data_IF_093645248250
#
_entry.id   IF_093645248250
#
_cell.length_a   1.000
_cell.length_b   1.000
_cell.length_c   1.000
_cell.angle_alpha   90.00
_cell.angle_beta   90.00
_cell.angle_gamma   90.00
#
_symmetry.space_group_name_H-M   'P 1'
#
loop_
_entity.id
_entity.type
_entity.pdbx_description
1 polymer ?
#
# COMPACT_ATOMS: atom_id res chain seq x y z
N UNK A 1 12.23 6.87 -19.65
CA UNK A 1 11.40 7.63 -19.51
C UNK A 1 12.42 9.07 -18.94
N UNK A 2 12.23 9.69 -19.21
CA UNK A 2 12.63 11.15 -18.45
C UNK A 2 11.61 11.37 -17.80
N UNK A 3 11.50 10.92 -16.01
CA UNK A 3 10.26 11.48 -15.39
C UNK A 3 10.98 13.06 -15.25
N UNK A 4 10.08 13.92 -15.67
CA UNK A 4 9.90 15.51 -15.67
C UNK A 4 9.76 15.69 -13.71
N UNK A 5 10.64 15.31 -13.00
CA UNK A 5 10.31 15.86 -11.21
C UNK A 5 10.28 17.28 -10.91
N UNK A 6 9.54 17.74 -10.08
CA UNK A 6 9.39 18.89 -9.17
C UNK A 6 10.57 19.38 -8.91
N UNK A 7 11.19 20.47 -8.96
CA UNK A 7 12.20 21.02 -8.17
C UNK A 7 12.36 20.81 -6.25
N UNK A 8 10.91 20.27 -5.84
CA UNK A 8 10.63 20.15 -4.73
C UNK A 8 11.28 18.57 -4.23
N UNK A 9 11.00 17.80 -5.52
CA UNK A 9 11.16 16.33 -5.46
C UNK A 9 12.28 16.13 -5.56
N UNK A 10 13.35 17.05 -6.32
CA UNK A 10 14.12 16.42 -6.56
C UNK A 10 15.68 17.15 -5.50
N UNK A 11 15.09 18.23 -4.47
CA UNK A 11 15.85 18.34 -3.24
C UNK A 11 15.49 17.74 -2.44
N UNK A 12 13.93 16.41 -2.32
CA UNK A 12 13.75 15.48 -1.60
C UNK A 12 15.16 14.76 -1.73
N UNK A 13 15.00 14.26 -3.26
CA UNK A 13 16.08 13.00 -3.46
C UNK A 13 17.13 13.25 -3.39
N UNK A 14 18.07 14.41 -3.64
CA UNK A 14 19.32 14.96 -2.84
C UNK A 14 19.23 14.96 -1.04
N UNK A 15 18.62 15.28 -0.63
CA UNK A 15 18.48 15.14 0.79
C UNK A 15 18.30 13.71 1.17
N UNK A 16 17.92 12.75 0.92
CA UNK A 16 17.95 11.01 0.83
C UNK A 16 18.79 10.93 0.49
N UNK A 17 19.35 11.39 -0.78
CA UNK A 17 21.16 10.29 -1.08
C UNK A 17 21.98 11.09 0.06
N UNK A 18 21.91 12.37 0.43
CA UNK A 18 22.93 12.98 1.33
C UNK A 18 22.55 12.43 2.64
N UNK A 19 21.54 12.17 3.49
CA UNK A 19 21.20 11.46 4.57
C UNK A 19 21.84 9.75 4.28
N UNK A 20 21.37 8.60 3.04
CA UNK A 20 22.45 7.62 3.09
C UNK A 20 23.76 7.53 2.62
N UNK A 21 24.41 8.68 2.42
CA UNK A 21 25.80 8.85 2.63
C UNK A 21 26.53 8.89 3.52
N UNK A 22 25.89 9.80 4.60
CA UNK A 22 26.45 10.61 5.61
C UNK A 22 26.48 9.68 7.03
N UNK A 23 25.33 8.78 6.85
CA UNK A 23 24.52 8.30 7.76
C UNK A 23 24.27 8.51 9.40
N UNK A 24 24.14 9.82 9.65
CA UNK A 24 24.17 10.49 10.83
C UNK A 24 22.84 9.86 11.71
N UNK A 25 21.95 9.15 11.17
CA UNK A 25 21.10 8.48 12.18
C UNK A 25 20.56 7.26 11.27
N UNK A 26 20.14 6.18 11.56
CA UNK A 26 19.73 4.98 11.46
C UNK A 26 19.01 4.80 10.07
N UNK A 27 17.58 5.81 10.30
CA UNK A 27 16.44 6.04 9.63
C UNK A 27 16.18 7.21 9.34
N UNK A 28 15.55 7.29 7.99
CA UNK A 28 14.98 8.86 7.61
C UNK A 28 13.22 8.27 7.36
N UNK A 29 12.33 8.74 7.51
CA UNK A 29 11.46 9.03 7.07
C UNK A 29 10.97 9.62 5.96
N UNK A 30 9.80 9.43 5.05
CA UNK A 30 9.42 10.22 4.10
C UNK A 30 7.99 10.12 3.58
N UNK A 31 7.33 11.19 4.26
CA UNK A 31 6.10 11.31 3.85
C UNK A 31 5.55 12.04 2.83
N UNK A 32 4.42 11.87 2.66
CA UNK A 32 3.65 12.65 1.35
C UNK A 32 2.20 11.86 0.90
N UNK A 33 1.11 13.16 1.06
CA UNK A 33 -0.25 12.57 0.66
C UNK A 33 -0.04 11.64 -0.84
N UNK A 34 -1.30 10.52 -0.81
CA UNK A 34 -1.71 9.96 -2.23
C UNK A 34 -1.29 10.90 -3.65
N UNK A 35 -0.82 10.07 -4.58
CA UNK A 35 -0.52 10.77 -5.49
C UNK A 35 0.52 12.26 -5.99
N UNK A 36 1.56 11.78 -4.53
CA UNK A 36 2.73 13.12 -4.67
C UNK A 36 3.65 12.25 -5.46
N UNK A 37 3.48 11.19 -5.92
CA UNK A 37 4.63 9.89 -6.38
C UNK A 37 5.55 9.71 -5.91
N UNK A 38 5.43 9.38 -4.10
CA UNK A 38 6.42 8.63 -3.69
C UNK A 38 7.67 7.73 -4.38
N UNK A 39 6.04 6.79 -4.84
CA UNK A 39 6.84 5.40 -4.90
C UNK A 39 7.67 5.40 -6.20
N UNK A 40 7.40 6.08 -7.10
CA UNK A 40 8.49 6.89 -7.91
C UNK A 40 9.43 7.14 -8.09
N UNK A 41 9.31 7.91 -7.31
CA UNK A 41 10.72 8.79 -6.54
C UNK A 41 11.97 7.63 -5.38
N UNK A 42 11.06 6.51 -5.20
CA UNK A 42 11.91 5.33 -4.85
C UNK A 42 12.10 4.44 -5.67
N UNK A 43 12.27 4.46 -6.66
CA UNK A 43 12.82 3.62 -7.99
C UNK A 43 13.78 4.48 -8.61
N UNK A 44 13.62 5.94 -8.59
CA UNK A 44 14.78 7.06 -9.24
C UNK A 44 15.89 6.76 -8.13
N UNK A 45 15.73 6.87 -6.95
CA UNK A 45 16.63 6.78 -5.81
C UNK A 45 16.91 5.20 -5.90
N UNK A 46 16.48 4.30 -6.06
CA UNK A 46 16.87 3.06 -6.26
C UNK A 46 18.20 2.90 -7.80
N UNK A 47 17.86 3.60 -8.95
CA UNK A 47 18.97 3.86 -10.14
C UNK A 47 20.37 5.10 -9.30
N UNK A 48 19.93 5.84 -9.21
CA UNK A 48 21.24 6.80 -8.41
C UNK A 48 22.09 6.13 -7.96
N UNK A 49 21.60 5.25 -6.81
CA UNK A 49 22.09 4.70 -5.67
C UNK A 49 23.02 2.92 -6.62
N UNK A 50 22.69 2.65 -7.25
CA UNK A 50 23.59 1.89 -8.40
C UNK A 50 24.36 2.27 -9.35
N UNK A 51 24.37 3.58 -9.68
CA UNK A 51 25.49 4.32 -10.52
C UNK A 51 26.40 4.80 -9.52
N UNK A 52 26.46 5.40 -8.18
CA UNK A 52 27.30 5.21 -7.28
C UNK A 52 28.10 3.91 -6.68
N UNK A 53 27.12 2.90 -6.06
CA UNK A 53 27.39 2.15 -5.57
C UNK A 53 26.78 0.50 -6.17
N UNK A 54 27.75 0.27 -7.41
CA UNK A 54 27.29 -1.27 -8.37
C UNK A 54 26.95 -2.28 -7.50
N UNK A 55 27.35 -2.44 -6.59
CA UNK A 55 27.31 -4.19 -5.68
C UNK A 55 26.28 -3.84 -4.78
N UNK A 56 25.63 -2.86 -4.12
CA UNK A 56 24.62 -2.15 -3.26
C UNK A 56 23.20 -3.53 -3.20
N UNK A 57 23.15 -3.91 -2.35
CA UNK A 57 22.03 -4.63 -2.05
C UNK A 57 20.71 -3.70 -1.17
N UNK A 58 19.98 -3.81 -1.78
CA UNK A 58 18.84 -3.25 -1.46
C UNK A 58 17.44 -4.00 -1.06
N UNK A 59 16.66 -4.01 0.24
CA UNK A 59 15.89 -4.48 0.32
C UNK A 59 15.09 -4.12 0.43
N UNK A 60 13.58 -3.77 -0.72
CA UNK A 60 12.74 -2.95 -1.08
C UNK A 60 11.29 -4.27 -0.13
N UNK A 61 10.90 -2.96 0.47
CA UNK A 61 9.40 -4.23 1.23
C UNK A 61 8.29 -2.96 1.29
N UNK A 62 7.30 -3.92 1.85
CA UNK A 62 5.31 -3.16 2.02
C UNK A 62 5.12 -4.00 2.78
N UNK A 63 4.47 -3.35 3.97
CA UNK A 63 3.85 -4.15 5.13
C UNK A 63 2.63 -5.04 4.13
N UNK A 64 2.17 -4.86 3.16
CA UNK A 64 1.09 -6.08 1.97
C UNK A 64 1.45 -6.33 0.90
N UNK A 65 1.18 -7.67 0.35
CA UNK A 65 1.86 -7.95 -0.72
C UNK A 65 1.59 -7.29 -1.96
N UNK A 66 0.50 -6.59 -2.00
CA UNK A 66 -0.59 -5.96 -2.99
C UNK A 66 0.66 -4.82 -3.56
N UNK A 67 1.09 -4.43 -1.79
CA UNK A 67 1.50 -2.63 -1.95
C UNK A 67 3.27 -3.51 -2.63
N UNK A 68 3.67 -4.32 -1.98
CA UNK A 68 5.25 -5.03 -3.01
C UNK A 68 5.19 -5.13 -3.74
N UNK A 69 3.82 -5.82 -4.85
CA UNK A 69 3.75 -6.03 -6.00
C UNK A 69 3.68 -5.06 -6.66
N UNK A 70 2.71 -3.57 -6.40
CA UNK A 70 3.51 -2.37 -6.96
C UNK A 70 4.39 -1.80 -7.04
N UNK A 71 4.78 -1.62 -5.86
CA UNK A 71 6.43 -1.36 -5.72
C UNK A 71 7.42 -1.98 -6.89
N UNK A 72 7.06 -3.50 -6.77
CA UNK A 72 8.02 -3.78 -7.93
C UNK A 72 7.59 -3.33 -9.22
N UNK A 73 6.55 -3.72 -9.80
CA UNK A 73 6.08 -2.75 -10.86
C UNK A 73 6.72 -1.14 -11.36
N UNK A 74 6.84 -0.50 -10.25
CA UNK A 74 7.57 0.88 -10.81
C UNK A 74 9.02 0.71 -10.58
N UNK A 75 9.59 -0.34 -9.65
CA UNK A 75 10.67 -0.18 -9.70
C UNK A 75 11.41 -1.15 -10.91
N UNK A 76 10.91 -1.79 -11.81
CA UNK A 76 10.60 -2.43 -12.87
C UNK A 76 10.90 -1.50 -13.97
N UNK A 77 9.68 -0.41 -14.02
CA UNK A 77 9.63 0.47 -14.87
C UNK A 77 10.72 1.58 -14.78
N UNK A 78 11.48 1.65 -13.56
CA UNK A 78 12.16 2.56 -13.47
C UNK A 78 13.75 2.03 -13.52
N UNK A 79 13.57 0.79 -13.82
CA UNK A 79 14.88 -0.18 -14.18
C UNK A 79 16.29 0.01 -12.53
N UNK A 80 15.48 -0.25 -11.69
CA UNK A 80 15.84 0.14 -10.23
C UNK A 80 16.11 -1.11 -9.82
N UNK A 81 15.59 -2.14 -10.22
CA UNK A 81 15.29 -3.62 -9.31
C UNK A 81 15.99 -4.58 -10.22
N UNK A 82 17.72 -5.22 -9.38
CA UNK A 82 18.62 -6.29 -9.69
C UNK A 82 18.47 -7.37 -9.05
N UNK A 83 18.73 -8.35 -9.48
CA UNK A 83 18.99 -9.41 -9.08
C UNK A 83 18.99 -9.84 -7.54
N UNK A 84 20.58 -9.04 -6.94
CA UNK A 84 21.01 -8.77 -5.88
C UNK A 84 20.06 -8.32 -4.63
N UNK A 85 18.64 -7.57 -5.07
CA UNK A 85 17.75 -6.73 -3.86
C UNK A 85 17.26 -8.08 -3.23
N UNK A 86 16.29 -7.47 -2.57
CA UNK A 86 14.87 -7.90 -2.02
C UNK A 86 13.98 -7.27 -2.54
N UNK A 87 12.48 -8.11 -3.12
CA UNK A 87 11.50 -7.55 -3.48
C UNK A 87 10.20 -8.12 -2.79
N UNK A 88 9.46 -7.74 -1.73
CA UNK A 88 8.17 -8.40 -1.10
C UNK A 88 8.14 -7.68 0.28
N UNK A 89 7.15 -8.64 0.82
CA UNK A 89 6.58 -8.44 2.08
C UNK A 89 7.60 -7.95 3.33
N UNK A 90 7.27 -7.09 4.52
CA UNK A 90 8.10 -6.77 5.24
C UNK A 90 8.32 -8.57 6.12
N UNK A 91 7.13 -8.98 6.27
CA UNK A 91 7.06 -10.29 6.90
C UNK A 91 8.28 -11.30 6.48
N UNK A 92 8.30 -11.31 5.02
CA UNK A 92 8.97 -12.30 3.90
C UNK A 92 10.81 -11.83 4.36
N UNK A 93 11.00 -10.56 4.31
CA UNK A 93 12.38 -9.81 4.69
C UNK A 93 12.80 -10.04 5.66
N UNK A 94 12.35 -10.27 7.09
CA UNK A 94 12.65 -10.21 8.57
C UNK A 94 12.18 -11.44 9.50
N UNK A 95 11.22 -12.53 8.88
CA UNK A 95 10.74 -13.66 9.44
C UNK A 95 10.83 -14.81 8.70
N UNK A 96 11.10 -15.77 8.86
CA UNK A 96 10.88 -17.27 8.79
C UNK A 96 9.80 -17.92 9.35
N UNK A 97 9.44 -19.30 8.52
CA UNK A 97 8.28 -19.55 9.39
C UNK A 97 9.01 -21.18 10.03
N UNK A 98 8.75 -21.21 11.35
CA UNK A 98 8.82 -22.29 11.86
C UNK A 98 8.04 -23.32 11.86
N UNK A 99 8.25 -24.71 11.06
CA UNK A 99 7.50 -26.06 10.65
C UNK A 99 7.70 -27.36 11.34
N UNK A 100 6.80 -28.11 12.00
CA UNK A 100 6.83 -29.12 12.25
C UNK A 100 7.27 -30.49 11.85
N UNK A 101 7.25 -31.55 11.78
CA UNK A 101 8.07 -32.92 11.51
C UNK A 101 6.97 -33.06 9.76
N UNK A 102 6.10 -32.30 9.78
CA UNK A 102 4.99 -32.93 8.59
C UNK A 102 5.00 -31.12 7.70
N UNK A 103 5.89 -30.41 7.91
CA UNK A 103 5.76 -29.03 6.81
C UNK A 103 4.77 -28.05 7.28
N UNK A 104 3.78 -28.33 8.33
CA UNK A 104 3.33 -27.54 8.71
C UNK A 104 3.82 -26.19 9.55
N UNK A 105 3.02 -24.91 9.54
CA UNK A 105 3.79 -23.53 10.20
C UNK A 105 2.96 -23.55 11.29
N UNK A 106 4.00 -23.65 12.25
CA UNK A 106 3.39 -23.97 13.95
C UNK A 106 4.22 -22.20 14.72
N UNK A 107 4.98 -21.71 13.91
CA UNK A 107 5.21 -20.34 14.56
C UNK A 107 5.96 -19.36 13.46
N UNK A 108 6.68 -18.45 13.38
CA UNK A 108 7.28 -17.57 12.96
C UNK A 108 8.65 -16.98 13.71
N UNK A 109 9.63 -17.12 13.56
CA UNK A 109 10.92 -16.21 14.23
C UNK A 109 12.12 -15.64 13.49
N UNK A 110 12.58 -14.46 14.32
CA UNK A 110 13.08 -13.15 13.25
C UNK A 110 14.34 -14.23 12.89
N UNK A 111 14.26 -13.72 11.70
CA UNK A 111 16.21 -14.22 10.82
C UNK A 111 17.07 -13.00 11.29
N UNK A 112 17.80 -14.36 11.71
CA UNK A 112 19.03 -13.81 12.42
C UNK A 112 20.04 -12.56 11.88
N UNK A 113 20.64 -11.67 12.43
CA UNK A 113 21.38 -10.68 12.01
C UNK A 113 22.18 -10.78 11.14
N UNK A 114 23.00 -11.87 11.08
CA UNK A 114 24.14 -12.43 10.20
C UNK A 114 22.98 -12.88 8.60
N UNK A 115 22.24 -13.49 8.91
CA UNK A 115 21.39 -13.81 7.65
C UNK A 115 21.22 -12.30 6.80
N UNK A 116 20.94 -11.21 7.14
CA UNK A 116 20.62 -10.39 6.72
C UNK A 116 21.95 -9.70 5.45
N UNK A 117 21.88 -9.36 4.33
CA UNK A 117 22.86 -9.03 3.30
C UNK A 117 23.03 -8.01 2.96
N UNK A 118 21.56 -7.17 3.38
CA UNK A 118 21.07 -5.52 2.48
C UNK A 118 21.99 -4.63 2.88
N UNK A 119 22.56 -3.93 2.34
CA UNK A 119 22.81 -2.29 2.61
C UNK A 119 22.12 -1.13 3.08
N UNK A 120 21.08 -1.40 2.55
CA UNK A 120 19.42 -0.21 2.96
C UNK A 120 18.78 -0.95 2.97
N UNK A 121 17.22 -0.87 3.86
CA UNK A 121 16.14 -1.08 3.62
C UNK A 121 15.02 0.19 2.86
N UNK A 122 14.46 0.20 2.22
CA UNK A 122 13.36 0.89 1.65
C UNK A 122 12.11 0.37 2.21
N UNK A 123 11.61 0.52 3.10
CA UNK A 123 10.01 0.16 3.24
C UNK A 123 8.93 1.07 2.51
N UNK A 124 8.07 0.80 1.80
CA UNK A 124 6.97 1.79 1.30
C UNK A 124 5.59 1.06 1.75
N UNK A 125 4.64 2.29 2.21
CA UNK A 125 3.37 2.05 2.78
C UNK A 125 3.67 2.20 4.22
N UNK A 126 5.03 2.89 4.78
CA UNK A 126 5.59 2.87 6.15
C UNK A 126 4.19 3.13 7.04
N UNK A 127 3.12 3.84 7.09
CA UNK A 127 1.94 4.41 7.83
C UNK A 127 0.98 2.92 8.18
N UNK A 128 1.05 1.50 7.65
CA UNK A 128 0.48 0.33 8.41
C UNK A 128 1.88 -0.28 9.51
N UNK A 129 3.29 0.40 9.87
CA UNK A 129 4.04 -0.74 10.19
C UNK A 129 3.95 -0.64 11.81
N UNK A 130 3.74 -1.57 12.56
CA UNK A 130 3.59 -2.18 13.98
C UNK A 130 4.73 -1.32 14.45
N UNK A 131 4.71 -1.07 15.77
CA UNK A 131 5.78 -0.93 16.64
C UNK A 131 6.95 -1.92 16.52
N UNK A 132 6.35 -3.29 16.76
CA UNK A 132 7.46 -4.26 17.08
C UNK A 132 8.09 -4.95 15.79
N UNK A 133 7.22 -4.49 14.37
CA UNK A 133 7.85 -4.75 13.19
C UNK A 133 9.23 -3.48 13.11
N UNK A 134 9.09 -2.61 13.50
CA UNK A 134 9.96 -1.39 13.48
C UNK A 134 10.67 -1.66 14.12
N UNK A 135 10.76 -1.83 15.19
CA UNK A 135 11.70 -2.41 16.53
C UNK A 135 12.90 -3.86 15.98
N UNK A 136 12.01 -5.01 15.32
CA UNK A 136 12.74 -6.02 14.53
C UNK A 136 13.52 -5.26 13.48
N UNK A 137 13.25 -4.47 12.89
CA UNK A 137 13.61 -4.22 11.21
C UNK A 137 15.36 -3.30 12.10
N UNK A 138 15.00 -2.02 12.61
CA UNK A 138 16.43 -1.38 13.52
C UNK A 138 17.13 -2.33 14.01
N UNK A 139 16.71 -3.34 14.62
CA UNK A 139 17.75 -4.24 15.29
C UNK A 139 18.75 -5.03 14.14
N UNK A 140 18.60 -5.23 12.83
CA UNK A 140 19.67 -5.32 12.04
C UNK A 140 20.75 -4.04 11.76
N UNK A 141 20.34 -3.52 12.65
CA UNK A 141 21.57 -2.02 12.20
C UNK A 141 21.68 -1.29 11.03
N UNK A 142 20.66 -1.77 9.76
CA UNK A 142 21.31 -1.19 8.30
C UNK A 142 20.25 0.20 8.32
N UNK A 143 20.37 0.93 7.36
CA UNK A 143 19.99 2.13 7.17
C UNK A 143 18.63 1.78 6.54
N UNK A 144 17.69 2.71 6.72
CA UNK A 144 16.35 2.31 6.47
C UNK A 144 15.71 3.43 6.33
N UNK A 145 15.07 3.56 4.66
CA UNK A 145 14.46 4.92 4.32
C UNK A 145 12.94 4.18 4.48
N UNK A 146 12.08 4.69 5.35
CA UNK A 146 10.93 4.37 5.31
C UNK A 146 9.57 5.23 5.36
N UNK A 147 8.72 5.04 3.85
CA UNK A 147 8.23 6.16 3.02
C UNK A 147 6.65 5.49 2.94
N UNK A 148 5.93 6.54 3.65
CA UNK A 148 4.34 6.31 3.85
C UNK A 148 3.52 7.70 3.57
N UNK A 149 2.20 7.52 3.59
CA UNK A 149 1.26 8.74 3.26
C UNK A 149 0.57 9.09 5.03
N UNK A 150 1.20 10.34 5.72
CA UNK A 150 0.83 10.83 6.99
C UNK A 150 -0.57 11.28 6.94
N UNK A 151 -1.34 11.21 6.09
CA UNK A 151 -2.52 11.30 5.99
C UNK A 151 -3.55 10.02 5.93
N UNK A 152 -2.81 9.13 6.21
CA UNK A 152 -3.29 7.82 5.95
C UNK A 152 -3.94 7.13 7.32
N UNK A 153 -4.64 6.22 7.53
CA UNK A 153 -5.12 5.09 8.87
C UNK A 153 -3.32 4.93 9.52
N UNK A 154 -3.85 4.99 10.19
CA UNK A 154 -2.39 4.04 11.56
C UNK A 154 -2.36 2.63 11.35
N UNK A 155 -2.09 2.35 11.73
CA UNK A 155 -2.10 0.75 11.94
C UNK A 155 -2.95 0.33 13.04
N UNK A 156 -3.86 -1.18 12.14
CA UNK A 156 -4.82 -1.17 13.09
C UNK A 156 -4.34 -1.70 14.14
N UNK A 157 -3.33 -2.00 14.94
CA UNK A 157 -3.18 -2.39 16.42
C UNK A 157 -1.68 -1.13 16.81
N UNK A 158 -2.22 -1.32 18.41
CA UNK A 158 -1.44 -0.05 18.79
C UNK A 158 -1.08 1.45 18.84
N UNK A 159 -1.16 2.06 19.08
CA UNK A 159 -0.79 3.93 19.04
C UNK A 159 0.28 4.06 18.50
N UNK A 160 1.30 3.42 18.19
CA UNK A 160 2.62 3.68 17.10
C UNK A 160 2.12 4.14 15.48
N UNK A 161 2.69 5.08 15.42
CA UNK A 161 2.82 5.62 13.83
C UNK A 161 4.03 6.36 13.09
N UNK A 162 3.95 5.49 12.55
CA UNK A 162 5.99 5.77 11.83
C UNK A 162 6.00 7.08 11.02
N UNK A 163 4.54 7.70 10.35
CA UNK A 163 4.58 8.04 9.29
C UNK A 163 3.39 9.45 10.10
N UNK A 164 3.27 9.70 11.59
CA UNK A 164 2.62 10.88 12.51
C UNK A 164 3.77 12.27 12.14
N UNK A 165 5.12 12.43 12.12
CA UNK A 165 5.88 12.95 11.70
C UNK A 165 7.18 12.70 11.34
N UNK A 166 6.58 12.63 10.04
CA UNK A 166 7.94 12.13 8.62
C UNK A 166 8.91 13.51 9.00
N UNK A 167 10.07 12.78 8.85
CA UNK A 167 11.60 14.17 8.59
C UNK A 167 11.18 14.79 7.64
N UNK A 168 11.11 14.23 6.44
CA UNK A 168 10.84 14.71 5.04
C UNK A 168 9.12 14.65 4.61
N UNK A 169 8.64 16.01 4.04
CA UNK A 169 7.38 16.03 3.80
C UNK A 169 7.43 16.12 2.37
N UNK A 170 6.51 15.50 1.54
CA UNK A 170 6.06 15.98 0.31
C UNK A 170 4.70 16.20 -0.07
N UNK A 171 4.09 17.51 0.29
CA UNK A 171 2.48 17.96 0.46
C UNK A 171 2.23 18.20 -0.71
N UNK A 172 2.99 18.88 -1.73
CA UNK A 172 2.70 19.06 -3.45
C UNK A 172 1.96 18.01 -4.05
N UNK A 173 0.97 17.64 -4.74
CA UNK A 173 0.50 17.09 -5.51
C UNK A 173 1.15 17.03 -7.02
N UNK A 174 1.20 15.87 -7.71
CA UNK A 174 1.92 16.25 -9.30
C UNK A 174 0.56 17.01 -9.96
N UNK A 175 0.95 17.88 -11.01
CA UNK A 175 -0.06 18.26 -11.83
C UNK A 175 -1.33 17.59 -12.67
N UNK A 176 -0.56 16.71 -12.98
CA UNK A 176 -1.23 15.52 -13.83
C UNK A 176 -2.31 15.46 -12.42
N UNK A 177 -2.44 15.31 -11.68
CA UNK A 177 -3.43 14.57 -10.68
C UNK A 177 -3.84 16.43 -9.80
N UNK A 178 -3.83 17.54 -10.44
CA UNK A 178 -4.39 18.58 -9.79
C UNK A 178 -6.09 18.69 -9.73
N UNK A 179 -6.31 18.03 -11.28
CA UNK A 179 -7.47 18.61 -11.39
C UNK A 179 -8.34 16.99 -11.58
N UNK A 180 -7.68 16.28 -10.34
CA UNK A 180 -8.63 14.63 -9.97
C UNK A 180 -9.66 14.89 -8.59
N UNK A 181 -10.73 15.34 -9.13
CA UNK A 181 -11.81 16.16 -7.85
C UNK A 181 -11.38 14.99 -6.93
N UNK A 182 -11.60 13.42 -6.61
CA UNK A 182 -11.21 12.86 -5.60
C UNK A 182 -9.75 13.36 -4.62
N UNK A 183 -8.85 14.07 -5.34
CA UNK A 183 -7.66 15.07 -4.52
C UNK A 183 -8.21 15.93 -3.74
N UNK A 184 -9.29 16.75 -4.31
CA UNK A 184 -9.88 17.76 -3.86
C UNK A 184 -10.32 17.69 -2.68
N UNK A 185 -11.39 16.51 -2.99
CA UNK A 185 -12.03 15.85 -1.69
C UNK A 185 -11.63 14.90 -0.17
N UNK A 186 -10.02 14.97 -0.60
CA UNK A 186 -9.23 13.91 0.15
C UNK A 186 -8.61 15.34 1.24
N UNK A 187 -8.18 16.61 0.52
CA UNK A 187 -7.86 17.37 0.97
C UNK A 187 -8.74 18.57 1.69
N UNK A 188 -9.93 18.83 1.25
CA UNK A 188 -10.95 19.12 2.60
C UNK A 188 -11.02 18.20 3.62
N UNK A 189 -11.43 16.96 3.49
CA UNK A 189 -11.38 16.23 4.53
C UNK A 189 -10.29 15.79 5.72
N UNK A 190 -9.06 16.03 5.06
CA UNK A 190 -8.04 16.42 6.08
C UNK A 190 -8.23 17.88 6.82
N UNK A 191 -8.18 18.48 5.84
CA UNK A 191 -8.21 20.32 6.52
C UNK A 191 -9.35 20.71 7.40
N UNK A 192 -10.37 20.55 7.10
CA UNK A 192 -11.64 20.38 7.81
C UNK A 192 -12.47 19.49 8.82
N UNK A 193 -11.75 18.19 8.83
CA UNK A 193 -12.41 17.03 9.17
C UNK A 193 -13.94 16.76 8.64
N UNK A 194 -14.46 17.23 8.26
CA UNK A 194 -15.49 16.99 7.51
C UNK A 194 -15.79 17.45 5.79
N UNK A 195 -16.12 16.79 5.28
CA UNK A 195 -16.48 16.83 3.58
C UNK A 195 -18.03 17.34 3.49
N UNK A 196 -18.37 18.67 2.92
CA UNK A 196 -19.26 19.57 2.81
C UNK A 196 -20.38 18.40 2.00
N UNK A 197 -21.63 18.12 1.89
CA UNK A 197 -22.54 17.97 1.34
C UNK A 197 -22.72 18.52 -0.43
N UNK A 198 -22.02 18.27 -1.35
CA UNK A 198 -21.93 18.93 -2.36
C UNK A 198 -21.72 17.77 -3.98
N UNK A 199 -22.12 18.41 -5.18
CA UNK A 199 -21.03 17.59 -6.39
C UNK A 199 -20.01 18.25 -6.43
N UNK A 200 -19.01 17.55 -6.30
CA UNK A 200 -17.50 18.34 -6.52
C UNK A 200 -17.05 18.10 -8.07
N UNK A 201 -17.50 17.22 -8.84
CA UNK A 201 -17.73 16.97 -10.34
C UNK A 201 -18.88 15.94 -10.65
N UNK A 202 -19.15 15.54 -12.29
CA UNK A 202 -19.75 14.61 -12.52
C UNK A 202 -19.62 12.84 -12.14
N UNK A 203 -18.72 12.59 -11.26
CA UNK A 203 -17.95 11.70 -11.17
C UNK A 203 -17.70 11.47 -9.42
N UNK A 204 -17.95 12.80 -8.60
CA UNK A 204 -17.49 12.71 -7.24
C UNK A 204 -19.00 13.67 -6.78
N UNK A 205 -19.42 12.54 -5.80
CA UNK A 205 -20.68 13.53 -5.06
C UNK A 205 -20.40 12.99 -3.60
N UNK A 206 -21.07 14.02 -2.20
CA UNK A 206 -21.51 13.25 -1.13
C UNK A 206 -22.33 13.49 -1.65
N UNK A 207 -23.79 12.67 -1.11
CA UNK A 207 -25.23 12.45 -0.74
C UNK A 207 -25.60 12.40 0.53
N UNK A 208 -26.16 12.99 1.11
CA UNK A 208 -26.68 12.36 1.94
C UNK A 208 -28.22 11.64 2.27
N UNK A 209 -27.61 10.93 3.60
CA UNK A 209 -28.60 9.61 3.89
C UNK A 209 -29.98 9.63 3.75
N UNK A 210 -30.80 11.42 4.27
CA UNK A 210 -31.87 11.92 4.64
C UNK A 210 -32.56 12.12 3.18
N UNK A 211 -32.10 12.62 1.93
CA UNK A 211 -32.17 12.21 0.82
C UNK A 211 -33.05 11.55 0.33
N UNK A 212 -33.90 11.55 -0.11
CA UNK A 212 -34.96 10.43 -0.76
C UNK A 212 -34.34 10.08 -1.99
N UNK A 213 -33.86 11.00 -2.94
CA UNK A 213 -33.09 10.68 -4.01
C UNK A 213 -32.27 10.09 -4.19
N UNK A 214 -31.09 10.00 -2.92
CA UNK A 214 -30.11 9.24 -2.75
C UNK A 214 -30.31 7.72 -2.79
N UNK A 215 -31.76 7.09 -1.92
CA UNK A 215 -32.21 5.73 -2.16
C UNK A 215 -32.29 5.37 -3.30
N UNK A 216 -32.83 6.29 -4.53
CA UNK A 216 -32.66 5.71 -5.57
C UNK A 216 -31.77 5.61 -6.39
N UNK A 217 -30.79 6.57 -6.15
CA UNK A 217 -29.56 6.94 -6.42
C UNK A 217 -28.36 5.62 -6.26
N UNK A 218 -28.87 5.47 -5.26
CA UNK A 218 -28.13 4.13 -4.65
C UNK A 218 -28.31 2.35 -5.26
N UNK A 219 -29.64 2.59 -5.25
CA UNK A 219 -30.32 1.53 -6.27
C UNK A 219 -30.04 0.95 -7.09
N UNK A 220 -30.37 1.97 -7.92
CA UNK A 220 -29.42 2.25 -9.69
C UNK A 220 -28.78 1.79 -9.64
N UNK A 221 -27.45 2.27 -8.88
CA UNK A 221 -26.08 2.14 -8.74
C UNK A 221 -26.03 0.67 -8.45
N UNK A 222 -26.56 0.25 -7.47
CA UNK A 222 -26.40 -1.34 -7.00
C UNK A 222 -27.17 -2.32 -7.81
N UNK A 223 -27.56 -2.04 -8.60
CA UNK A 223 -28.59 -3.06 -10.16
C UNK A 223 -27.58 -2.75 -11.16
N UNK A 224 -27.41 -1.77 -11.36
CA UNK A 224 -25.87 -1.49 -12.13
C UNK A 224 -24.45 -2.20 -12.15
N UNK A 225 -24.61 -3.07 -10.86
CA UNK A 225 -23.33 -3.67 -10.20
C UNK A 225 -22.48 -4.72 -11.51
N UNK A 226 -21.66 -3.62 -11.70
CA UNK A 226 -20.19 -4.52 -12.44
C UNK A 226 -18.94 -5.06 -11.52
N UNK A 227 -17.79 -5.79 -12.11
CA UNK A 227 -16.79 -6.10 -11.99
C UNK A 227 -15.92 -4.98 -12.20
N UNK A 228 -16.32 -3.89 -12.23
CA UNK A 228 -15.27 -2.49 -12.18
C UNK A 228 -15.72 -1.54 -10.74
N UNK A 229 -16.88 -1.92 -10.50
CA UNK A 229 -17.48 -0.94 -9.24
C UNK A 229 -16.82 -1.75 -7.97
N UNK A 230 -16.20 -1.04 -6.92
CA UNK A 230 -16.38 -1.57 -6.26
C UNK A 230 -16.78 -0.63 -4.95
N UNK A 231 -17.08 -1.12 -3.71
CA UNK A 231 -18.19 -0.85 -2.80
C UNK A 231 -17.11 -0.39 -1.47
N UNK A 232 -16.86 0.46 -0.67
CA UNK A 232 -16.15 0.02 0.25
C UNK A 232 -17.68 1.18 1.73
N UNK A 233 -17.22 0.14 2.70
CA UNK A 233 -18.00 0.44 3.72
C UNK A 233 -16.74 0.29 5.55
N UNK A 234 -17.44 1.12 6.35
CA UNK A 234 -16.34 1.51 7.36
C UNK A 234 -17.05 0.18 8.64
N UNK A 235 -18.34 -0.83 8.09
CA UNK A 235 -18.24 -2.00 8.96
C UNK A 235 -18.37 -3.16 8.29
N UNK A 236 -17.76 -4.08 9.06
CA UNK A 236 -17.80 -5.60 9.03
C UNK A 236 -19.26 -6.20 8.28
N UNK A 237 -20.09 -5.54 9.51
CA UNK A 237 -21.80 -6.29 9.35
C UNK A 237 -22.30 -5.17 8.13
N UNK A 238 -21.94 -4.37 7.86
CA UNK A 238 -22.58 -3.27 6.96
C UNK A 238 -21.68 -4.30 5.47
N UNK A 239 -20.79 -4.63 5.55
CA UNK A 239 -19.90 -5.42 4.13
C UNK A 239 -20.42 -6.24 3.69
N UNK A 240 -20.87 -7.30 5.04
CA UNK A 240 -21.80 -8.44 4.58
C UNK A 240 -23.36 -8.31 4.49
N UNK A 241 -24.09 -7.34 4.82
CA UNK A 241 -25.36 -7.69 4.71
C UNK A 241 -25.34 -6.75 3.06
N UNK A 242 -24.67 -6.05 2.49
CA UNK A 242 -24.44 -5.52 1.17
C UNK A 242 -24.04 -6.37 -0.11
N UNK A 243 -22.72 -7.38 0.50
CA UNK A 243 -22.38 -8.43 -0.50
C UNK A 243 -23.46 -9.46 -0.56
N UNK A 244 -24.33 -9.59 0.33
CA UNK A 244 -25.60 -11.08 0.37
C UNK A 244 -26.85 -9.89 -0.28
N UNK A 245 -26.71 -8.43 -0.50
CA UNK A 245 -28.08 -8.00 -1.17
C UNK A 245 -27.20 -7.93 -2.90
N UNK A 246 -26.24 -7.45 -2.92
CA UNK A 246 -25.63 -7.84 -4.38
C UNK A 246 -25.64 -8.78 -4.95
N UNK A 247 -25.60 -9.91 -4.05
CA UNK A 247 -25.40 -11.51 -4.60
C UNK A 247 -26.53 -12.01 -5.28
N UNK A 248 -27.74 -11.61 -4.32
CA UNK A 248 -28.81 -11.34 -4.85
C UNK A 248 -29.44 -11.11 -5.72
N UNK A 249 -28.82 -9.83 -6.29
CA UNK A 249 -29.12 -8.98 -7.58
C UNK A 249 -28.77 -10.02 -8.50
N UNK A 250 -27.50 -10.19 -8.45
CA UNK A 250 -26.88 -11.16 -9.63
C UNK A 250 -27.48 -12.52 -9.19
N UNK A 251 -28.52 -12.94 -8.33
CA UNK A 251 -29.18 -14.49 -8.71
C UNK A 251 -28.07 -14.97 -8.59
N UNK A 252 -27.29 -15.24 -7.52
CA UNK A 252 -26.55 -16.19 -6.80
C UNK A 252 -27.18 -16.80 -5.68
N UNK A 253 -27.65 -17.76 -5.72
CA UNK A 253 -28.79 -18.89 -4.86
C UNK A 253 -28.16 -18.96 -3.63
N UNK A 254 -26.70 -19.51 -3.58
CA UNK A 254 -25.96 -19.93 -2.21
C UNK A 254 -25.12 -18.93 -1.96
N UNK A 255 -25.10 -19.04 -0.19
CA UNK A 255 -23.85 -18.12 0.79
C UNK A 255 -22.49 -18.67 0.30
N UNK A 256 -22.11 -19.69 -0.60
CA UNK A 256 -21.08 -20.61 -0.60
C UNK A 256 -20.55 -19.55 -1.95
N UNK A 257 -18.97 -19.24 -1.82
CA UNK A 257 -18.34 -18.79 -3.51
C UNK A 257 -19.48 -19.66 -4.66
N UNK A 258 -19.70 -19.02 -5.71
CA UNK A 258 -20.05 -20.06 -7.35
C UNK A 258 -19.01 -19.22 -8.45
N UNK A 259 -19.27 -19.75 -9.39
CA UNK A 259 -18.73 -19.40 -10.56
C UNK A 259 -19.60 -18.15 -11.16
N UNK A 260 -18.15 -17.51 -11.27
CA UNK A 260 -18.14 -15.77 -11.85
C UNK A 260 -18.87 -15.00 -9.74
N UNK A 261 -18.06 -15.58 -8.78
CA UNK A 261 -18.21 -14.49 -7.52
C UNK A 261 -16.37 -13.43 -7.60
N UNK A 262 -16.76 -12.49 -6.99
CA UNK A 262 -15.44 -11.44 -7.05
C UNK A 262 -15.58 -12.31 -5.61
N UNK A 263 -13.67 -12.66 -5.20
CA UNK A 263 -13.35 -12.88 -4.04
C UNK A 263 -12.29 -12.28 -3.39
N UNK A 264 -11.96 -12.43 -2.46
CA UNK A 264 -11.00 -11.72 -1.83
C UNK A 264 -10.19 -12.12 -0.76
N UNK A 265 -9.22 -12.45 -1.08
CA UNK A 265 -7.90 -13.36 -0.58
C UNK A 265 -7.83 -12.62 1.25
N UNK A 266 -7.87 -13.67 2.25
CA UNK A 266 -7.63 -13.07 3.42
C UNK A 266 -6.64 -13.30 3.74
N UNK A 267 -5.99 -14.57 3.60
CA UNK A 267 -4.24 -15.20 4.08
C UNK A 267 -3.42 -14.79 2.75
N UNK A 268 -2.09 -14.79 3.58
CA UNK A 268 -1.14 -14.80 2.31
C UNK A 268 -0.75 -16.18 2.04
N UNK A 269 -0.66 -16.57 0.56
CA UNK A 269 -0.43 -17.64 0.11
C UNK A 269 0.99 -17.63 -0.98
N UNK A 270 2.00 -17.98 -0.08
CA UNK A 270 3.60 -17.57 -0.92
C UNK A 270 3.55 -18.78 -2.34
N UNK A 271 3.59 -19.73 -1.81
CA UNK A 271 3.58 -20.62 -2.96
C UNK A 271 2.68 -20.31 -4.38
N UNK A 272 1.53 -19.96 -4.44
CA UNK A 272 0.52 -19.31 -5.08
C UNK A 272 1.26 -17.96 -5.88
N UNK A 273 1.88 -17.31 -5.08
CA UNK A 273 2.10 -15.84 -4.92
C UNK A 273 0.68 -14.91 -4.68
N UNK A 274 0.09 -15.70 -3.86
CA UNK A 274 -1.48 -14.91 -4.00
C UNK A 274 -1.46 -13.94 -2.63
N UNK A 275 -1.82 -12.57 -2.07
CA UNK A 275 -1.45 -12.08 -1.00
C UNK A 275 -3.06 -12.04 -0.27
N UNK A 276 -3.09 -11.62 0.96
CA UNK A 276 -4.20 -10.89 1.58
C UNK A 276 -4.42 -9.40 1.13
N UNK A 277 -5.87 -9.09 0.68
CA UNK A 277 -6.66 -8.55 -0.04
C UNK A 277 -6.51 -8.30 -1.65
N UNK A 278 -5.80 -9.36 -2.17
CA UNK A 278 -5.84 -9.19 -3.89
C UNK A 278 -7.38 -9.89 -3.86
N UNK A 279 -7.82 -9.97 -4.87
CA UNK A 279 -9.43 -10.06 -5.47
C UNK A 279 -8.89 -10.75 -6.56
N UNK A 280 -10.09 -11.35 -6.54
CA UNK A 280 -9.97 -12.71 -7.73
C UNK A 280 -11.74 -13.02 -8.38
N UNK A 281 -11.91 -13.35 -9.85
CA UNK A 281 -13.03 -14.51 -9.53
C UNK A 281 -12.85 -15.73 -9.56
N UNK A 282 -14.16 -16.25 -8.96
CA UNK A 282 -14.25 -17.58 -8.44
C UNK A 282 -14.35 -18.24 -9.87
N UNK A 283 -13.45 -19.49 -10.43
CA UNK A 283 -13.99 -20.09 -11.46
C UNK A 283 -13.85 -21.29 -10.95
N UNK A 284 -14.94 -22.01 -11.26
CA UNK A 284 -14.82 -23.61 -10.96
C UNK A 284 -14.08 -24.72 -11.65
N UNK A 285 -13.09 -25.36 -10.98
CA UNK A 285 -12.57 -26.06 -11.41
C UNK A 285 -13.03 -26.93 -12.83
N UNK A 286 -12.84 -26.99 -13.86
CA UNK A 286 -12.74 -28.02 -14.58
C UNK A 286 -12.32 -29.26 -14.02
N UNK A 287 -12.62 -30.08 -13.98
CA UNK A 287 -11.81 -31.37 -13.35
C UNK A 287 -11.28 -31.70 -14.43
#
# INVERSE_FOLDING_TARGET
MDIAFSEKQKSIIDDILQWYKEHPVQYLTFGGYAGTGKTTMLGYLGQHLYKEKKNIKIAYCSYTGKAARVLQHKLRDAKSLFKSDYIGTIHGLIYKAICDERDNIIGWEKKLQEEFTYDLIIVDEASMVTRQIWDDLLSYGVPILASGDHGQLPPVEGTFNLMERPNIKLEEIFRQERDNPIIKVSEIARRYGHIPQLEFSDTVKKLSKNDENTQEFLSDKLESFDDQMMVLTGYNKTRVNLNKGIRQLLEFESPEPQYGDRVICLKNNPSMAIFNGMTGTYIKDFI
#
